data_IF_837763186616
#
_entry.id   IF_837763186616
#
_cell.length_a   1.000
_cell.length_b   1.000
_cell.length_c   1.000
_cell.angle_alpha   90.00
_cell.angle_beta   90.00
_cell.angle_gamma   90.00
#
_symmetry.space_group_name_H-M   'P 1'
#
loop_
_entity.id
_entity.type
_entity.pdbx_description
1 polymer ?
#
# COMPACT_ATOMS: atom_id res chain seq x y z
N UNK A 1 7.09 -29.15 8.11
CA UNK A 1 5.43 -28.80 7.98
C UNK A 1 6.09 -27.26 7.49
N UNK A 2 5.09 -27.05 6.94
CA UNK A 2 5.15 -26.26 6.08
C UNK A 2 4.26 -24.84 6.30
N UNK A 3 4.82 -24.25 7.43
CA UNK A 3 4.23 -22.96 7.94
C UNK A 3 4.93 -22.08 6.71
N UNK A 4 4.02 -21.00 6.69
CA UNK A 4 4.59 -19.96 6.01
C UNK A 4 3.97 -19.62 4.72
N UNK A 5 3.27 -20.50 4.22
CA UNK A 5 2.59 -19.90 2.79
C UNK A 5 1.68 -18.46 3.52
N UNK A 6 1.78 -17.33 2.61
CA UNK A 6 1.07 -15.99 2.94
C UNK A 6 0.16 -16.54 1.88
N UNK A 7 -1.27 -16.48 2.88
CA UNK A 7 -2.76 -15.97 2.02
C UNK A 7 -3.23 -14.52 2.21
N UNK A 8 -3.61 -14.22 0.67
CA UNK A 8 -4.29 -12.77 0.40
C UNK A 8 -5.70 -12.98 0.64
N UNK A 9 -6.06 -12.15 1.36
CA UNK A 9 -7.37 -11.82 1.85
C UNK A 9 -7.93 -10.58 1.38
N UNK A 10 -9.40 -10.77 0.66
CA UNK A 10 -9.98 -9.00 0.20
C UNK A 10 -10.83 -8.43 1.54
N UNK A 11 -10.44 -7.44 1.73
CA UNK A 11 -11.10 -7.00 2.75
C UNK A 11 -11.59 -5.82 2.74
N UNK A 12 -12.54 -4.83 3.87
CA UNK A 12 -12.42 -3.52 3.92
C UNK A 12 -11.72 -2.80 4.78
N UNK A 13 -11.35 -1.35 4.77
CA UNK A 13 -10.26 -0.74 5.83
C UNK A 13 -10.92 -0.79 7.11
N UNK A 14 -12.66 -1.57 7.24
CA UNK A 14 -12.47 -1.14 8.33
C UNK A 14 -12.79 -2.53 9.13
N UNK A 15 -12.40 -3.58 8.30
CA UNK A 15 -11.95 -4.87 8.62
C UNK A 15 -10.87 -5.26 9.65
N UNK A 16 -11.57 -6.00 10.94
CA UNK A 16 -10.18 -6.67 11.84
C UNK A 16 -9.21 -7.03 11.46
N UNK A 17 -8.94 -7.35 10.15
CA UNK A 17 -7.38 -7.84 9.72
C UNK A 17 -6.38 -6.51 9.11
N UNK A 18 -7.72 -5.63 8.93
CA UNK A 18 -6.85 -4.57 7.67
C UNK A 18 -6.32 -3.40 9.56
N UNK A 19 -6.73 -3.69 10.77
CA UNK A 19 -6.31 -3.13 11.89
C UNK A 19 -4.54 -2.73 12.26
N UNK A 20 -4.66 -3.97 12.47
CA UNK A 20 -2.70 -4.02 12.63
C UNK A 20 -1.89 -2.83 11.49
N UNK A 21 -2.55 -3.00 10.15
CA UNK A 21 -1.86 -2.43 8.90
C UNK A 21 -1.99 -0.80 9.25
N UNK A 22 -3.24 -0.40 10.01
CA UNK A 22 -3.64 1.36 9.71
C UNK A 22 -2.76 1.56 11.43
N UNK A 23 -2.69 0.56 12.22
CA UNK A 23 -2.15 0.88 13.22
C UNK A 23 -0.33 1.05 13.23
N UNK A 24 0.02 0.14 12.73
CA UNK A 24 1.35 0.32 12.31
C UNK A 24 1.82 1.29 11.27
N UNK A 25 1.26 1.95 10.39
CA UNK A 25 1.15 2.80 9.19
C UNK A 25 1.15 4.10 9.89
N UNK A 26 0.47 4.08 11.12
CA UNK A 26 0.37 5.17 12.03
C UNK A 26 1.83 6.03 12.66
N UNK A 27 2.27 4.82 13.37
CA UNK A 27 3.57 4.28 13.90
C UNK A 27 4.48 5.58 13.30
N UNK A 28 4.96 4.27 11.89
CA UNK A 28 6.10 4.55 11.35
C UNK A 28 5.72 6.01 10.49
N UNK A 29 4.74 6.52 10.07
CA UNK A 29 4.79 7.99 9.73
C UNK A 29 4.91 9.00 10.14
N UNK A 30 4.33 8.79 11.89
CA UNK A 30 4.57 9.47 13.49
C UNK A 30 5.78 10.23 13.10
N UNK A 31 6.85 8.91 13.11
CA UNK A 31 8.18 9.00 13.46
C UNK A 31 8.96 9.48 12.53
N UNK A 32 8.93 9.10 11.18
CA UNK A 32 9.26 9.71 10.33
C UNK A 32 9.13 10.96 10.05
N UNK A 33 8.06 11.63 10.19
CA UNK A 33 7.39 12.85 9.35
C UNK A 33 6.72 13.54 10.82
N UNK A 34 7.55 13.23 12.02
CA UNK A 34 7.42 13.92 13.02
C UNK A 34 6.10 14.47 13.25
N UNK A 35 4.97 13.43 13.00
CA UNK A 35 3.55 14.08 13.63
C UNK A 35 3.18 12.71 14.77
N UNK A 36 2.25 13.05 15.42
CA UNK A 36 1.25 12.26 16.22
C UNK A 36 1.02 11.27 15.68
N UNK A 37 1.00 9.90 16.41
CA UNK A 37 0.20 8.74 16.00
C UNK A 37 -1.34 9.17 15.49
N UNK A 38 -2.33 9.72 16.50
CA UNK A 38 -3.73 10.08 16.56
C UNK A 38 -3.34 10.44 15.40
N UNK A 39 -3.04 11.79 15.19
CA UNK A 39 -3.36 12.31 13.29
C UNK A 39 -3.34 11.51 12.42
N UNK A 40 -1.76 10.62 12.07
CA UNK A 40 -1.60 9.88 10.91
C UNK A 40 -2.59 9.03 11.30
N UNK A 41 -3.14 8.45 12.06
CA UNK A 41 -4.53 7.42 12.02
C UNK A 41 -5.46 7.97 11.59
N UNK A 42 -6.00 9.44 11.86
CA UNK A 42 -6.86 9.95 11.60
C UNK A 42 -7.31 10.24 10.07
N UNK A 43 -6.00 10.20 9.25
CA UNK A 43 -5.75 10.47 8.16
C UNK A 43 -5.97 9.22 7.10
N UNK A 44 -5.55 8.44 7.90
CA UNK A 44 -5.41 6.39 7.36
C UNK A 44 -7.03 5.96 7.00
N UNK A 45 -7.67 6.48 7.89
CA UNK A 45 -9.11 6.23 8.23
C UNK A 45 -10.06 7.37 7.51
N UNK A 46 -9.64 8.58 7.32
CA UNK A 46 -10.25 9.55 6.59
C UNK A 46 -10.28 9.12 5.26
N UNK A 47 -11.29 10.05 4.30
CA UNK A 47 -11.70 9.55 3.65
C UNK A 47 -13.34 8.46 3.24
N UNK A 48 -13.63 8.33 1.74
CA UNK A 48 -14.78 7.78 1.59
C UNK A 48 -15.36 6.56 1.63
N UNK A 49 -16.04 6.02 2.53
CA UNK A 49 -16.02 4.41 3.00
C UNK A 49 -15.74 3.46 2.29
N UNK A 50 -15.68 3.82 0.55
CA UNK A 50 -15.76 2.85 -0.64
C UNK A 50 -14.62 3.18 -1.50
N UNK A 51 -14.03 4.24 -0.66
CA UNK A 51 -12.77 4.14 -1.29
C UNK A 51 -11.98 3.13 -1.95
N UNK A 52 -11.76 2.03 -0.81
CA UNK A 52 -11.05 0.95 -1.61
C UNK A 52 -11.67 -0.32 -1.19
N UNK A 53 -12.74 -0.27 -1.90
CA UNK A 53 -14.32 -1.29 -2.39
C UNK A 53 -14.40 -1.52 -4.42
N UNK A 54 -14.91 -2.67 -4.06
CA UNK A 54 -15.26 -2.94 -5.54
C UNK A 54 -15.86 -2.44 -5.76
N UNK A 55 -16.74 -2.06 -7.02
CA UNK A 55 -15.62 -2.26 -8.34
C UNK A 55 -14.40 -1.63 -8.60
N UNK A 56 -14.30 -0.41 -8.50
CA UNK A 56 -13.28 0.44 -8.90
C UNK A 56 -11.90 -0.06 -7.68
N UNK A 57 -11.86 0.15 -6.99
CA UNK A 57 -10.91 -0.05 -5.64
C UNK A 57 -10.77 -2.07 -5.20
N UNK A 58 -10.07 -2.26 -4.12
CA UNK A 58 -10.18 -3.18 -3.17
C UNK A 58 -8.65 -2.87 -2.24
N UNK A 59 -8.72 -4.34 -1.68
CA UNK A 59 -7.66 -4.34 -0.07
C UNK A 59 -7.67 -5.44 0.11
N UNK A 60 -6.17 -5.78 0.19
CA UNK A 60 -6.00 -7.43 0.43
C UNK A 60 -5.12 -7.27 1.70
N UNK A 61 -5.41 -8.34 2.36
CA UNK A 61 -4.35 -8.37 3.84
C UNK A 61 -3.80 -9.78 3.34
N UNK A 62 -2.52 -9.93 3.62
CA UNK A 62 -1.69 -11.43 2.78
C UNK A 62 -1.43 -11.83 4.76
N UNK A 63 -2.12 -12.81 5.35
CA UNK A 63 -1.26 -13.78 6.30
C UNK A 63 -0.86 -14.91 6.44
N UNK A 64 0.04 -15.06 7.56
CA UNK A 64 0.46 -16.31 8.11
C UNK A 64 -0.34 -16.76 8.98
N UNK A 65 -0.41 -18.07 9.30
CA UNK A 65 -1.55 -18.50 9.96
C UNK A 65 -2.42 -17.82 10.68
N UNK A 66 -2.87 -17.34 9.47
CA UNK A 66 -4.22 -16.39 10.38
C UNK A 66 -3.72 -14.77 10.66
N UNK A 67 -2.62 -14.66 10.72
CA UNK A 67 -2.24 -13.07 11.47
C UNK A 67 -1.85 -12.40 10.25
N UNK A 68 -2.42 -11.17 10.13
CA UNK A 68 -1.85 -10.06 9.17
C UNK A 68 -0.48 -10.09 9.40
N UNK A 69 0.06 -10.01 7.79
CA UNK A 69 2.10 -9.63 7.98
C UNK A 69 1.81 -8.60 7.29
N UNK A 70 1.01 -8.67 6.17
CA UNK A 70 1.28 -7.19 5.00
C UNK A 70 0.25 -6.87 4.24
N UNK A 71 0.07 -6.14 3.58
CA UNK A 71 -0.94 -5.58 3.16
C UNK A 71 -1.34 -4.30 2.10
N UNK A 72 -2.35 -3.97 1.34
CA UNK A 72 -1.97 -2.73 0.68
C UNK A 72 -3.79 -2.65 0.07
N UNK A 73 -3.84 -1.51 -0.20
CA UNK A 73 -4.87 -0.91 -1.36
C UNK A 73 -4.41 -0.54 -2.64
N UNK A 74 -6.22 0.07 -3.60
CA UNK A 74 -6.01 0.62 -4.50
C UNK A 74 -6.85 1.16 -4.75
N UNK A 75 -6.90 2.02 -5.11
CA UNK A 75 -8.40 2.70 -5.52
C UNK A 75 -8.37 3.44 -6.93
N UNK A 76 -9.09 3.86 -7.88
CA UNK A 76 -9.10 4.38 -9.25
C UNK A 76 -8.77 6.16 -9.36
N UNK A 77 -7.65 6.07 -9.91
CA UNK A 77 -6.69 7.00 -10.13
C UNK A 77 -7.30 7.82 -11.61
N UNK A 78 -7.80 7.42 -12.64
CA UNK A 78 -8.51 7.45 -13.49
C UNK A 78 -8.66 6.10 -14.59
N UNK A 79 -9.46 6.53 -15.82
CA UNK A 79 -10.02 5.51 -16.50
C UNK A 79 -8.91 4.09 -16.81
N UNK A 80 -8.18 4.57 -16.43
CA UNK A 80 -7.01 3.27 -16.75
C UNK A 80 -6.32 2.78 -15.71
N UNK A 81 -5.89 3.61 -14.88
CA UNK A 81 -4.75 3.83 -13.72
C UNK A 81 -5.62 3.27 -12.89
N UNK A 82 -4.91 2.75 -11.68
CA UNK A 82 -5.06 2.47 -10.24
C UNK A 82 -4.15 2.47 -9.25
N UNK A 83 -4.15 3.35 -8.33
CA UNK A 83 -3.42 3.88 -7.48
C UNK A 83 -3.16 3.35 -6.41
N UNK A 84 -2.08 2.88 -6.14
CA UNK A 84 -1.95 1.77 -4.55
C UNK A 84 -1.94 2.77 -3.57
N UNK A 85 -2.42 2.39 -2.41
CA UNK A 85 -2.38 3.20 -1.19
C UNK A 85 -2.25 2.37 -0.21
N UNK A 86 -1.77 2.79 0.88
CA UNK A 86 -1.85 1.20 2.13
C UNK A 86 -0.74 0.54 2.19
N UNK A 87 -0.07 0.49 1.27
CA UNK A 87 1.41 -0.60 1.45
C UNK A 87 2.04 -0.94 2.86
N UNK A 88 2.02 -1.75 3.40
CA UNK A 88 2.27 -2.57 4.75
C UNK A 88 3.18 -3.86 4.69
N UNK A 89 4.17 -3.88 5.20
CA UNK A 89 4.44 -5.06 5.70
C UNK A 89 4.83 -4.82 7.27
N UNK A 90 4.50 -5.89 8.37
CA UNK A 90 4.67 -5.99 9.69
C UNK A 90 6.25 -5.85 9.60
N UNK A 91 6.43 -5.01 10.75
CA UNK A 91 7.97 -4.88 11.51
C UNK A 91 8.71 -6.36 11.64
N UNK A 92 8.37 -7.13 11.89
CA UNK A 92 9.49 -8.45 12.48
C UNK A 92 9.17 -9.22 11.05
N UNK A 93 8.71 -9.37 10.21
CA UNK A 93 8.28 -10.01 8.84
C UNK A 93 9.05 -9.30 8.13
N UNK A 94 9.69 -7.72 8.24
CA UNK A 94 10.19 -7.37 6.70
C UNK A 94 11.45 -8.14 6.52
N UNK A 95 12.26 -8.35 4.91
CA UNK A 95 13.08 -8.62 4.60
C UNK A 95 12.61 -10.23 4.31
N UNK A 96 11.93 -10.74 3.65
CA UNK A 96 11.28 -12.14 3.94
C UNK A 96 10.64 -12.03 2.32
N UNK A 97 10.69 -10.84 1.57
CA UNK A 97 9.80 -10.97 0.29
C UNK A 97 8.36 -11.20 0.38
N UNK A 98 7.68 -10.50 1.36
CA UNK A 98 6.73 -10.52 1.27
C UNK A 98 5.69 -8.99 0.61
N UNK A 99 6.56 -8.11 1.23
CA UNK A 99 5.94 -7.25 -0.14
C UNK A 99 5.91 -7.39 -1.56
N UNK A 100 7.41 -7.85 -1.97
CA UNK A 100 7.21 -8.31 -3.70
C UNK A 100 5.89 -9.21 -3.53
N UNK A 101 5.59 -10.17 -2.92
CA UNK A 101 4.48 -10.86 -3.01
C UNK A 101 2.91 -10.15 -3.15
N UNK A 102 2.80 -9.35 -2.16
CA UNK A 102 1.51 -8.21 -2.15
C UNK A 102 1.91 -7.20 -3.53
N UNK A 103 2.67 -7.03 -4.11
CA UNK A 103 2.82 -6.37 -4.85
C UNK A 103 2.01 -6.95 -6.09
N UNK A 104 2.62 -8.23 -6.86
CA UNK A 104 2.37 -9.41 -7.49
C UNK A 104 1.11 -9.44 -7.48
N UNK A 105 0.22 -9.95 -6.17
CA UNK A 105 -0.78 -10.10 -5.93
C UNK A 105 -1.86 -8.63 -5.96
N UNK A 106 -1.79 -8.02 -5.70
CA UNK A 106 -2.45 -6.53 -5.95
C UNK A 106 -2.49 -6.09 -7.77
N UNK A 107 -0.91 -6.07 -8.21
CA UNK A 107 -1.36 -6.14 -9.35
C UNK A 107 -2.33 -7.07 -10.47
N UNK A 108 -2.41 -8.22 -9.56
CA UNK A 108 -3.03 -9.66 -10.50
C UNK A 108 -4.97 -8.66 -10.41
N UNK A 109 -5.06 -8.40 -8.76
CA UNK A 109 -6.28 -8.16 -8.78
C UNK A 109 -6.85 -6.69 -9.30
N UNK A 110 -5.57 -5.35 -9.46
CA UNK A 110 -5.62 -4.88 -10.69
C UNK A 110 -5.66 -5.00 -12.40
N UNK A 111 -5.16 -5.98 -12.47
CA UNK A 111 -5.57 -6.12 -13.70
C UNK A 111 -7.07 -7.02 -14.57
N UNK A 112 -7.57 -7.60 -13.57
CA UNK A 112 -9.09 -8.07 -13.34
C UNK A 112 -10.18 -7.33 -13.35
N UNK A 113 -9.66 -5.97 -13.04
CA UNK A 113 -10.62 -4.52 -12.84
C UNK A 113 -10.81 -4.05 -13.86
N UNK A 114 -9.69 -4.15 -14.52
CA UNK A 114 -9.27 -3.61 -16.50
C UNK A 114 -8.16 -2.23 -16.30
N UNK A 115 -7.72 -1.72 -15.12
CA UNK A 115 -6.48 -0.85 -15.34
C UNK A 115 -5.46 -1.28 -16.10
N UNK A 116 -4.39 -0.55 -16.92
CA UNK A 116 -3.39 -0.77 -17.27
C UNK A 116 -2.39 -0.69 -16.57
N UNK A 117 -2.33 0.22 -15.40
CA UNK A 117 -1.47 1.06 -15.02
C UNK A 117 -1.82 1.18 -13.59
N UNK A 118 -0.67 1.24 -12.86
CA UNK A 118 -0.41 1.18 -11.60
C UNK A 118 0.40 2.79 -11.47
N UNK A 119 -0.11 3.68 -10.39
CA UNK A 119 0.19 4.47 -10.16
C UNK A 119 0.47 4.80 -8.58
N UNK A 120 1.45 5.32 -7.91
CA UNK A 120 1.54 5.51 -6.55
C UNK A 120 2.64 6.60 -6.29
N UNK A 121 2.09 7.61 -4.80
CA UNK A 121 2.91 8.41 -4.28
C UNK A 121 3.53 7.93 -2.59
N UNK A 122 4.84 8.24 -2.54
CA UNK A 122 5.79 7.74 -1.45
C UNK A 122 6.14 8.73 -0.85
N UNK A 123 6.44 8.97 0.15
CA UNK A 123 7.52 9.89 0.91
C UNK A 123 8.99 9.93 0.83
N UNK A 124 9.06 10.88 0.80
CA UNK A 124 10.65 11.20 0.36
C UNK A 124 11.61 10.31 2.03
N UNK A 125 10.92 10.01 2.97
CA UNK A 125 11.82 9.61 4.19
C UNK A 125 11.80 8.06 4.30
N UNK A 126 11.21 7.47 3.15
CA UNK A 126 10.99 6.14 2.99
C UNK A 126 11.71 5.58 1.80
N UNK A 127 13.16 5.44 2.41
CA UNK A 127 13.81 4.64 1.39
C UNK A 127 14.00 3.30 0.61
N UNK A 128 13.32 2.23 1.67
CA UNK A 128 13.06 1.19 1.75
C UNK A 128 12.22 0.91 0.91
N UNK A 129 10.73 1.92 0.61
CA UNK A 129 9.63 2.07 -0.23
C UNK A 129 10.20 2.29 -1.70
N UNK A 130 11.40 3.08 -1.82
CA UNK A 130 11.10 3.49 -3.16
C UNK A 130 12.47 2.21 -3.51
N UNK A 131 13.47 1.59 -3.01
CA UNK A 131 13.86 0.89 -3.14
C UNK A 131 12.87 -0.12 -3.99
N UNK A 132 12.11 -1.06 -2.99
CA UNK A 132 10.83 -1.79 -3.37
C UNK A 132 10.32 -1.44 -4.54
N UNK A 133 9.96 -0.78 -4.95
CA UNK A 133 9.29 -0.07 -6.16
C UNK A 133 10.39 -0.07 -7.24
N UNK A 134 11.24 0.54 -7.37
CA UNK A 134 12.24 0.45 -8.56
C UNK A 134 12.60 -0.92 -8.46
N UNK A 135 12.75 -1.66 -8.06
CA UNK A 135 13.09 -3.35 -7.51
C UNK A 135 12.00 -4.09 -8.84
N UNK A 136 10.70 -3.37 -8.42
CA UNK A 136 9.69 -4.55 -9.13
C UNK A 136 9.07 -3.97 -10.31
N UNK A 137 9.92 -3.08 -10.71
CA UNK A 137 9.52 -2.48 -11.98
C UNK A 137 8.68 -1.43 -12.22
N UNK A 138 8.46 -0.32 -11.14
CA UNK A 138 8.01 0.57 -11.29
C UNK A 138 8.94 1.86 -11.33
N UNK A 139 8.68 2.71 -12.34
CA UNK A 139 9.41 4.07 -12.59
C UNK A 139 9.72 5.35 -11.95
N UNK A 140 10.09 6.01 -11.39
CA UNK A 140 10.42 7.06 -10.70
C UNK A 140 9.83 8.46 -11.79
N UNK A 141 8.71 9.16 -11.49
CA UNK A 141 7.76 10.39 -12.47
C UNK A 141 9.25 11.28 -11.96
N UNK A 142 9.07 12.02 -13.23
CA UNK A 142 10.10 13.26 -12.99
C UNK A 142 9.56 14.22 -12.12
N UNK A 143 10.06 15.12 -11.31
CA UNK A 143 9.98 16.51 -11.28
C UNK A 143 9.45 16.53 -9.97
N UNK A 144 8.84 17.30 -9.02
CA UNK A 144 8.90 17.67 -7.58
C UNK A 144 7.39 17.33 -7.59
N UNK A 145 6.05 16.93 -6.95
CA UNK A 145 5.16 16.84 -7.01
C UNK A 145 4.98 18.21 -5.40
N UNK A 146 3.75 18.72 -5.31
CA UNK A 146 3.66 19.74 -4.76
C UNK A 146 3.36 19.07 -3.26
N UNK A 147 4.53 19.54 -2.53
CA UNK A 147 4.50 19.24 -1.20
C UNK A 147 3.27 19.11 -0.11
N UNK A 148 2.51 18.62 0.56
CA UNK A 148 1.54 18.24 1.59
C UNK A 148 1.92 18.33 2.77
N UNK A 149 2.27 19.03 3.76
CA UNK A 149 2.95 19.18 4.59
C UNK A 149 4.23 18.91 4.84
N UNK A 150 4.88 18.29 6.10
CA UNK A 150 6.05 17.73 5.85
C UNK A 150 6.65 16.40 5.11
N UNK A 151 5.78 16.28 4.62
CA UNK A 151 5.47 14.97 3.21
C UNK A 151 6.05 15.67 1.95
N UNK A 152 7.51 15.21 1.49
CA UNK A 152 8.21 15.48 0.52
C UNK A 152 7.33 14.27 -0.65
N UNK A 153 6.84 14.40 -1.74
CA UNK A 153 5.78 13.16 -2.05
C UNK A 153 7.09 12.99 -3.59
N UNK A 154 6.73 11.92 -3.66
CA UNK A 154 7.69 11.44 -4.70
C UNK A 154 6.67 10.13 -5.47
N UNK A 155 6.49 10.11 -6.69
CA UNK A 155 5.64 9.23 -7.92
C UNK A 155 6.46 8.05 -8.63
N UNK A 156 5.54 7.19 -8.61
CA UNK A 156 6.36 6.12 -9.84
C UNK A 156 4.32 5.39 -10.40
N UNK A 157 5.21 4.53 -11.31
CA UNK A 157 4.20 4.33 -12.52
C UNK A 157 4.91 3.18 -12.61
N UNK A 158 3.81 2.10 -13.35
CA UNK A 158 4.48 0.56 -14.32
C UNK A 158 3.46 0.33 -14.91
N UNK A 159 3.57 -0.44 -16.36
CA UNK A 159 2.56 -0.17 -16.89
C UNK A 159 2.32 -1.66 -16.76
N UNK A 160 0.71 -2.11 -16.72
CA UNK A 160 0.44 -3.81 -16.55
C UNK A 160 -0.05 -4.08 -17.90
N UNK A 161 0.77 -5.50 -18.52
CA UNK A 161 0.95 -6.07 -19.56
C UNK A 161 -0.69 -6.76 -19.59
#
# INVERSE_FOLDING_TARGET
MMSGSIRFVPVRLDDELAQPLLAELAVEYALRYGLTQPTVLAWLKDGPVDEFAPPDGGMLIGTLDGNPVTGGAFCRFDADTAELKRIWTDREHRRRGYARVLLAELEAEIATRGYRKVYLVTGDRQPEAEELYAATGYTRLPGPLPANGPVFPIAFEKGLV
#
